data_IF_282622597187
#
_entry.id   IF_282622597187
#
_cell.length_a   1.000
_cell.length_b   1.000
_cell.length_c   1.000
_cell.angle_alpha   90.00
_cell.angle_beta   90.00
_cell.angle_gamma   90.00
#
_symmetry.space_group_name_H-M   'P 1'
#
loop_
_entity.id
_entity.type
_entity.pdbx_description
1 polymer ?
#
# COMPACT_ATOMS: atom_id res chain seq x y z
N UNK A 1 -30.14 -10.01 -10.26
CA UNK A 1 -29.33 -9.74 -11.26
C UNK A 1 -29.19 -7.73 -10.69
N UNK A 2 -28.60 -7.33 -9.58
CA UNK A 2 -28.44 -5.99 -8.91
C UNK A 2 -26.43 -5.38 -9.54
N UNK A 3 -26.97 -4.67 -10.66
CA UNK A 3 -25.56 -3.78 -10.88
C UNK A 3 -24.97 -4.13 -9.75
N UNK A 4 -23.26 -4.65 -9.98
CA UNK A 4 -22.03 -4.64 -9.52
C UNK A 4 -21.63 -2.96 -10.18
N UNK A 5 -21.51 -2.07 -9.65
CA UNK A 5 -20.61 -0.49 -9.52
C UNK A 5 -19.24 -0.94 -10.67
N UNK A 6 -18.98 -1.09 -10.90
CA UNK A 6 -17.50 -1.28 -12.11
C UNK A 6 -16.83 -0.46 -11.70
N UNK A 7 -16.43 -0.38 -10.35
CA UNK A 7 -15.63 0.04 -9.80
C UNK A 7 -13.95 -0.30 -10.34
N UNK A 8 -13.54 0.51 -11.33
CA UNK A 8 -12.12 0.30 -12.08
C UNK A 8 -11.17 -0.46 -10.85
N UNK A 9 -10.43 -1.62 -10.89
CA UNK A 9 -9.26 -2.01 -10.07
C UNK A 9 -8.09 -1.34 -10.58
N UNK A 10 -7.22 -0.51 -9.81
CA UNK A 10 -6.31 0.41 -10.02
C UNK A 10 -5.17 -0.63 -9.95
N UNK A 11 -5.10 -2.04 -9.44
CA UNK A 11 -3.59 -2.87 -9.18
C UNK A 11 -4.55 -4.02 -9.49
N UNK A 12 -3.88 -5.01 -10.60
CA UNK A 12 -4.27 -5.71 -10.85
C UNK A 12 -3.41 -6.98 -11.13
N UNK A 13 -3.71 -8.43 -10.50
CA UNK A 13 -2.58 -9.48 -10.81
C UNK A 13 -0.67 -9.10 -10.66
N UNK A 14 -0.28 -8.67 -9.56
CA UNK A 14 0.27 -8.04 -8.87
C UNK A 14 1.46 -9.49 -8.12
N UNK A 15 2.14 -9.86 -8.46
CA UNK A 15 3.14 -10.45 -7.91
C UNK A 15 4.57 -9.98 -7.88
N UNK A 16 4.63 -9.22 -6.46
CA UNK A 16 6.26 -9.46 -5.71
C UNK A 16 6.51 -10.02 -4.56
N UNK A 17 8.01 -10.25 -4.35
CA UNK A 17 8.75 -10.58 -3.57
C UNK A 17 9.97 -9.74 -3.28
N UNK A 18 10.31 -9.23 -2.05
CA UNK A 18 11.29 -7.80 -1.92
C UNK A 18 11.94 -8.73 -0.93
N UNK A 19 13.08 -8.83 -1.08
CA UNK A 19 14.04 -9.62 0.07
C UNK A 19 14.50 -8.38 1.41
N UNK A 20 15.17 -8.77 2.43
CA UNK A 20 15.60 -7.68 3.72
C UNK A 20 16.74 -7.11 2.90
N UNK A 21 16.10 -5.74 3.40
CA UNK A 21 17.78 -4.97 2.54
C UNK A 21 17.62 -4.54 1.54
N UNK A 22 17.05 -5.08 0.50
CA UNK A 22 16.69 -4.55 -1.09
C UNK A 22 16.08 -3.11 -0.98
N UNK A 23 16.67 -2.42 -2.25
CA UNK A 23 16.20 -1.41 -2.95
C UNK A 23 15.61 -1.40 -3.90
N UNK A 24 14.17 -1.27 -3.38
CA UNK A 24 12.88 -1.26 -4.92
C UNK A 24 12.87 0.14 -5.29
N UNK A 25 12.75 0.33 -6.95
CA UNK A 25 12.31 1.59 -7.35
C UNK A 25 11.04 1.03 -8.39
N UNK A 26 9.84 1.67 -8.09
CA UNK A 26 8.79 1.66 -8.79
C UNK A 26 8.59 2.81 -10.05
N UNK A 27 8.73 2.53 -11.21
CA UNK A 27 8.47 3.49 -12.17
C UNK A 27 7.41 3.29 -13.19
N UNK A 28 6.83 4.72 -13.55
CA UNK A 28 5.53 4.28 -14.86
C UNK A 28 4.88 5.33 -14.95
N UNK A 29 4.33 5.19 -15.60
CA UNK A 29 3.50 6.98 -16.25
C UNK A 29 3.09 6.87 -15.41
N UNK A 30 1.94 8.40 -15.24
CA UNK A 30 1.31 9.11 -14.34
C UNK A 30 -0.39 8.15 -14.43
N UNK A 31 -0.73 8.05 -13.33
CA UNK A 31 -1.77 7.21 -13.50
C UNK A 31 -1.54 5.65 -13.64
N UNK A 32 -0.60 4.96 -13.50
CA UNK A 32 0.06 3.66 -13.88
C UNK A 32 -0.38 2.70 -12.49
N UNK A 33 -1.01 3.24 -11.86
CA UNK A 33 -1.31 2.73 -10.15
C UNK A 33 -0.56 3.20 -8.73
N UNK A 34 0.96 3.67 -9.69
CA UNK A 34 2.05 3.31 -8.57
C UNK A 34 1.97 4.30 -6.90
N UNK A 35 0.84 5.12 -6.54
CA UNK A 35 0.27 6.02 -5.57
C UNK A 35 -0.24 4.71 -4.93
N UNK A 36 -1.57 3.82 -5.71
CA UNK A 36 -2.56 2.98 -4.88
C UNK A 36 -1.45 1.62 -4.75
N UNK A 37 -0.25 1.22 -5.16
CA UNK A 37 0.31 0.23 -4.94
C UNK A 37 1.03 0.28 -3.35
N UNK A 38 1.56 1.96 -3.25
CA UNK A 38 2.18 2.37 -1.98
C UNK A 38 0.98 2.38 -0.75
N UNK A 39 -0.54 2.84 -1.21
CA UNK A 39 -1.16 3.07 -0.27
C UNK A 39 -2.11 1.81 -0.33
N UNK A 40 -1.56 0.81 -0.65
CA UNK A 40 -2.34 -1.06 -0.41
C UNK A 40 -1.33 -1.62 0.67
N UNK A 41 0.17 -1.13 0.47
CA UNK A 41 0.99 -1.75 1.44
C UNK A 41 0.50 -1.32 2.90
N UNK A 42 0.37 0.60 2.89
CA UNK A 42 0.22 0.74 3.54
C UNK A 42 -1.59 0.75 4.38
N UNK A 43 -1.98 0.02 3.94
CA UNK A 43 -3.55 -0.77 4.25
C UNK A 43 -4.60 0.34 4.49
N UNK A 44 -4.32 1.67 3.32
CA UNK A 44 -5.02 2.65 3.55
C UNK A 44 -6.33 2.67 2.07
N UNK A 45 -6.40 1.27 1.19
CA UNK A 45 -7.42 1.41 0.57
C UNK A 45 -7.20 -0.45 0.99
N UNK A 46 -8.51 -0.53 0.61
CA UNK A 46 -9.17 -2.08 0.45
C UNK A 46 -8.27 -2.76 -0.83
N UNK A 47 -7.84 -4.05 0.07
CA UNK A 47 -7.49 -5.45 -0.86
C UNK A 47 -8.48 -5.88 -1.35
N UNK A 48 -8.87 -6.42 -2.13
CA UNK A 48 -10.11 -6.92 -3.49
C UNK A 48 -9.80 -8.54 -2.99
N UNK A 49 -8.61 -8.60 -3.67
CA UNK A 49 -7.88 -10.18 -3.56
C UNK A 49 -6.34 -10.40 -3.72
N UNK A 50 -6.33 -11.35 -2.99
CA UNK A 50 -4.76 -11.70 -2.28
C UNK A 50 -4.26 -11.36 -0.53
N UNK A 51 -3.28 -11.64 -0.64
CA UNK A 51 -2.29 -11.25 0.50
C UNK A 51 -1.22 -10.31 0.56
N UNK A 52 -1.08 -9.59 1.26
CA UNK A 52 0.16 -9.08 1.55
C UNK A 52 0.96 -9.39 2.62
N UNK A 53 2.07 -9.97 2.64
CA UNK A 53 3.00 -10.75 4.28
C UNK A 53 4.05 -9.74 4.00
N UNK A 54 4.38 -9.38 5.54
CA UNK A 54 5.24 -9.16 6.07
C UNK A 54 6.19 -9.70 6.99
N UNK A 55 7.47 -9.81 6.42
CA UNK A 55 7.95 -10.84 7.64
C UNK A 55 7.07 -12.45 7.70
N UNK A 56 7.01 -12.76 6.52
CA UNK A 56 5.71 -14.20 6.29
C UNK A 56 4.43 -13.92 7.11
N UNK A 57 4.55 -12.95 7.57
CA UNK A 57 2.99 -12.36 8.43
C UNK A 57 2.03 -11.73 7.41
N UNK A 58 0.93 -12.37 7.08
CA UNK A 58 -0.21 -11.58 6.55
C UNK A 58 -0.68 -10.44 7.55
N UNK A 59 -0.74 -9.12 6.92
CA UNK A 59 -0.94 -7.97 7.21
C UNK A 59 -2.20 -7.77 7.56
N UNK A 60 -3.23 -8.87 7.09
CA UNK A 60 -4.56 -8.58 7.17
C UNK A 60 -4.85 -9.03 8.65
N UNK A 61 -4.17 -9.75 9.08
CA UNK A 61 -4.55 -10.90 10.44
C UNK A 61 -3.93 -9.58 12.09
N UNK A 62 -2.94 -8.80 11.32
CA UNK A 62 -2.69 -7.77 12.21
C UNK A 62 -3.64 -6.49 12.49
N UNK A 63 -3.51 -5.91 13.55
CA UNK A 63 -3.94 -4.54 13.71
C UNK A 63 -3.14 -3.69 12.74
N UNK A 64 -4.09 -2.49 12.89
CA UNK A 64 -3.53 -1.50 11.53
C UNK A 64 -2.56 -0.94 12.08
N UNK A 65 -2.34 -0.14 13.60
CA UNK A 65 -1.66 0.28 14.07
C UNK A 65 -0.15 -0.09 14.37
N UNK A 66 -0.45 -1.83 14.54
CA UNK A 66 0.92 -2.73 14.38
C UNK A 66 1.55 -2.84 13.41
N UNK A 67 0.89 -3.06 12.29
CA UNK A 67 1.18 -2.91 10.95
C UNK A 67 2.24 -1.60 10.64
N UNK A 68 1.05 -0.47 10.58
CA UNK A 68 1.68 0.93 10.73
C UNK A 68 3.12 1.47 11.01
N UNK A 69 2.70 1.06 12.81
CA UNK A 69 4.46 1.43 13.37
C UNK A 69 5.62 0.58 12.80
N UNK A 70 5.46 -0.44 11.89
CA UNK A 70 6.22 -1.20 11.91
C UNK A 70 7.19 -0.53 10.18
N UNK A 71 6.43 -0.14 9.64
CA UNK A 71 6.91 0.68 8.18
C UNK A 71 6.56 1.89 8.42
N UNK A 72 7.67 2.86 7.67
CA UNK A 72 7.73 4.29 7.62
C UNK A 72 7.27 4.86 6.09
N UNK A 73 6.50 5.49 6.10
CA UNK A 73 6.16 6.58 4.79
C UNK A 73 6.56 7.97 4.97
N UNK A 74 7.45 8.56 4.10
CA UNK A 74 7.19 9.54 3.25
C UNK A 74 5.90 9.72 2.36
N UNK A 75 4.80 10.63 2.30
CA UNK A 75 3.86 10.79 1.75
C UNK A 75 4.06 11.57 0.73
N UNK A 76 3.20 11.82 -0.47
CA UNK A 76 3.49 12.39 -1.53
C UNK A 76 3.46 13.99 -1.57
N UNK A 77 2.73 14.56 -0.58
CA UNK A 77 1.56 16.03 0.50
C UNK A 77 2.61 15.50 1.25
N UNK A 78 3.62 16.33 2.18
CA UNK A 78 3.68 16.32 3.58
C UNK A 78 2.79 17.49 4.52
N UNK A 79 2.66 16.46 5.10
CA UNK A 79 1.86 17.47 6.63
C UNK A 79 3.04 17.82 7.52
N UNK A 80 3.00 19.31 7.43
CA UNK A 80 3.74 20.19 8.83
C UNK A 80 2.89 20.50 9.59
N UNK A 81 3.24 19.79 10.54
CA UNK A 81 2.60 20.82 11.92
C UNK A 81 3.82 21.74 12.44
N UNK A 82 3.00 23.01 12.75
CA UNK A 82 3.46 24.13 13.23
C UNK A 82 3.78 23.90 14.69
N UNK A 83 4.96 23.92 14.98
CA UNK A 83 5.25 23.84 16.48
C UNK A 83 6.60 24.90 16.51
N UNK A 84 6.79 25.50 17.36
CA UNK A 84 8.25 26.08 17.97
C UNK A 84 8.57 24.72 18.27
N UNK A 85 10.15 24.36 17.93
CA UNK A 85 11.25 23.19 18.68
C UNK A 85 11.08 24.15 19.78
#
# INVERSE_FOLDING_TARGET
>A
HSNESNSSVALDNICLNIQAGEKVGIVGRTGAGKSSFIQTIFRMGTLVNGQILIDNIDISTVGLDDVRRRISIIPQDPVLFTGTM
#
